data_IF_865728496123
#
_entry.id   IF_865728496123
#
_cell.length_a   1.000
_cell.length_b   1.000
_cell.length_c   1.000
_cell.angle_alpha   90.00
_cell.angle_beta   90.00
_cell.angle_gamma   90.00
#
_symmetry.space_group_name_H-M   'P 1'
#
loop_
_entity.id
_entity.type
_entity.pdbx_description
1 polymer ?
#
# COMPACT_ATOMS: atom_id res chain seq x y z
N UNK A 1 -12.47 -18.61 8.31
CA UNK A 1 -13.68 -17.74 8.94
C UNK A 1 -14.43 -16.66 7.51
N UNK A 2 -14.90 -16.41 7.23
CA UNK A 2 -16.00 -15.46 6.68
C UNK A 2 -15.03 -14.04 6.21
N UNK A 3 -14.29 -13.39 7.47
CA UNK A 3 -13.48 -12.50 6.75
C UNK A 3 -12.31 -12.25 6.32
N UNK A 4 -12.26 -13.69 6.35
CA UNK A 4 -10.21 -14.35 5.72
C UNK A 4 -10.51 -13.69 4.08
N UNK A 5 -11.52 -14.21 3.61
CA UNK A 5 -11.25 -13.96 2.07
C UNK A 5 -11.71 -12.62 1.92
N UNK A 6 -12.68 -11.99 2.58
CA UNK A 6 -12.31 -10.29 2.26
C UNK A 6 -11.01 -9.74 2.46
N UNK A 7 -10.46 -10.28 3.98
CA UNK A 7 -8.98 -9.50 3.91
C UNK A 7 -7.63 -10.54 2.82
N UNK A 8 -7.82 -10.97 2.86
CA UNK A 8 -7.00 -11.54 1.73
C UNK A 8 -7.72 -10.79 0.38
N UNK A 9 -8.69 -10.93 -0.06
CA UNK A 9 -8.53 -9.99 -1.62
C UNK A 9 -8.91 -8.55 -1.38
N UNK A 10 -8.88 -8.10 -0.40
CA UNK A 10 -8.18 -6.26 0.03
C UNK A 10 -6.80 -6.32 0.26
N UNK A 11 -5.77 -7.38 0.91
CA UNK A 11 -4.62 -7.22 0.72
C UNK A 11 -3.86 -8.06 -0.97
N UNK A 12 -4.83 -8.22 -1.53
CA UNK A 12 -4.19 -8.48 -3.00
C UNK A 12 -4.41 -7.44 -3.63
N UNK A 13 -5.81 -6.73 -3.10
CA UNK A 13 -5.64 -5.56 -3.62
C UNK A 13 -4.80 -4.53 -3.87
N UNK A 14 -4.39 -4.06 -3.12
CA UNK A 14 -3.42 -3.54 -2.18
C UNK A 14 -1.90 -3.82 -2.31
N UNK A 15 -1.34 -4.86 -2.59
CA UNK A 15 -0.46 -5.58 -3.49
C UNK A 15 -0.24 -4.89 -4.54
N UNK A 16 -1.52 -5.54 -5.50
CA UNK A 16 -1.48 -5.30 -6.85
C UNK A 16 -1.64 -3.30 -7.20
N UNK A 17 -2.17 -2.74 -6.12
CA UNK A 17 -1.80 -1.23 -6.40
C UNK A 17 -0.48 -0.28 -6.35
N UNK A 18 0.25 -1.15 -5.39
CA UNK A 18 1.69 -1.27 -5.41
C UNK A 18 2.47 -1.47 -6.31
N UNK A 19 2.52 -2.63 -7.12
CA UNK A 19 2.72 -3.10 -8.11
C UNK A 19 2.65 -1.90 -9.01
N UNK A 20 1.10 -1.67 -9.29
CA UNK A 20 0.71 -0.44 -10.81
C UNK A 20 1.61 1.09 -10.42
N UNK A 21 1.97 1.30 -9.26
CA UNK A 21 2.37 2.65 -9.14
C UNK A 21 3.91 2.19 -9.25
N UNK A 22 4.62 1.09 -8.99
CA UNK A 22 5.89 0.97 -8.98
C UNK A 22 6.26 1.09 -10.75
N UNK A 23 5.23 0.58 -11.40
CA UNK A 23 5.48 0.25 -12.73
C UNK A 23 5.37 1.91 -13.66
N UNK A 24 4.65 2.40 -12.95
CA UNK A 24 4.40 3.72 -13.09
C UNK A 24 6.04 4.85 -13.44
N UNK A 25 6.68 4.48 -11.42
CA UNK A 25 7.30 5.33 -11.50
C UNK A 25 8.70 4.78 -12.53
N UNK A 26 8.72 3.49 -12.10
CA UNK A 26 9.78 3.09 -13.64
C UNK A 26 9.51 3.69 -15.07
N UNK A 27 8.33 4.26 -15.61
CA UNK A 27 8.04 4.75 -17.03
C UNK A 27 8.28 5.95 -17.03
N UNK A 28 7.99 6.86 -15.64
CA UNK A 28 8.31 7.90 -15.76
C UNK A 28 9.84 8.20 -15.60
N UNK A 29 10.44 7.60 -14.24
CA UNK A 29 12.20 7.43 -14.59
C UNK A 29 12.59 7.55 -16.05
N UNK A 30 12.05 6.72 -16.91
CA UNK A 30 12.56 6.12 -18.18
C UNK A 30 12.63 7.28 -19.26
N UNK A 31 10.50 8.13 -19.21
CA UNK A 31 10.37 9.43 -19.70
C UNK A 31 11.50 10.42 -19.24
N UNK A 32 11.83 10.50 -17.77
CA UNK A 32 12.75 11.70 -17.64
C UNK A 32 12.25 12.78 -17.38
N UNK A 33 10.98 13.01 -17.10
CA UNK A 33 10.07 13.94 -16.74
C UNK A 33 10.26 14.40 -15.34
N UNK A 34 10.84 15.60 -14.84
CA UNK A 34 11.00 15.55 -13.44
C UNK A 34 9.21 16.02 -12.54
N UNK A 35 8.81 16.21 -13.22
CA UNK A 35 6.92 16.27 -13.08
C UNK A 35 6.61 14.73 -12.76
N UNK A 36 6.79 14.49 -13.57
CA UNK A 36 5.94 12.79 -13.84
C UNK A 36 6.61 11.79 -12.96
N UNK A 37 7.82 12.10 -12.53
CA UNK A 37 8.62 11.12 -11.35
C UNK A 37 8.14 11.81 -10.09
N UNK A 38 8.12 12.90 -9.86
CA UNK A 38 7.71 13.50 -8.47
C UNK A 38 6.04 12.66 -8.26
N UNK A 39 5.49 13.03 -9.41
CA UNK A 39 4.18 12.46 -9.03
C UNK A 39 3.67 10.58 -9.17
N UNK A 40 4.26 10.42 -9.37
CA UNK A 40 4.72 8.28 -9.63
C UNK A 40 5.55 8.06 -8.11
N UNK A 41 6.42 9.17 -7.73
CA UNK A 41 6.84 9.30 -6.25
C UNK A 41 5.79 8.91 -5.36
N UNK A 42 5.25 9.89 -5.38
CA UNK A 42 4.12 10.11 -3.92
C UNK A 42 2.94 9.31 -4.44
N UNK A 43 2.80 8.80 -5.61
CA UNK A 43 1.61 7.63 -5.53
C UNK A 43 2.07 6.40 -5.50
N UNK A 44 3.54 5.91 -5.02
CA UNK A 44 3.90 4.83 -4.64
C UNK A 44 3.86 4.79 -3.00
N UNK A 45 4.29 6.09 -2.61
CA UNK A 45 4.36 6.82 -1.06
C UNK A 45 2.98 6.15 -0.58
N UNK A 46 2.38 6.44 -1.14
CA UNK A 46 0.79 6.66 -0.87
C UNK A 46 0.43 5.50 -0.57
N UNK A 47 0.25 4.35 -1.54
CA UNK A 47 0.23 2.90 -1.88
C UNK A 47 0.70 2.25 -1.17
N UNK A 48 2.06 2.69 -0.86
CA UNK A 48 2.69 1.70 0.56
C UNK A 48 2.38 2.34 1.98
N UNK A 49 1.71 3.48 2.29
CA UNK A 49 1.31 3.40 3.43
C UNK A 49 -0.45 3.36 3.28
N UNK A 50 -0.86 2.72 1.95
CA UNK A 50 -2.47 2.48 1.96
C UNK A 50 -2.14 0.63 2.57
N UNK A 51 -1.02 0.51 2.43
CA UNK A 51 -0.77 -1.21 3.03
C UNK A 51 -0.55 -1.65 4.32
N UNK A 52 -0.21 -0.49 4.81
CA UNK A 52 0.07 -0.42 6.03
C UNK A 52 -1.11 -0.21 7.11
N UNK A 53 -1.73 -1.41 6.96
CA UNK A 53 -3.20 -1.76 7.60
C UNK A 53 -3.37 -0.74 9.12
N UNK A 54 -2.18 -1.76 9.85
CA UNK A 54 -1.68 -1.10 11.29
C UNK A 54 -1.83 0.09 11.77
N UNK A 55 -1.79 1.21 11.06
CA UNK A 55 -1.59 3.00 10.54
C UNK A 55 -3.30 3.24 10.39
N UNK A 56 -3.94 2.83 9.80
CA UNK A 56 -4.98 3.22 9.56
C UNK A 56 -6.32 3.01 10.66
N UNK A 57 -5.90 2.14 11.29
CA UNK A 57 -6.82 2.35 12.47
C UNK A 57 -6.32 3.11 13.89
N UNK A 58 -7.50 3.88 13.91
CA UNK A 58 -7.18 5.21 14.87
C UNK A 58 -8.04 4.70 16.34
N UNK A 59 -8.09 3.01 16.38
CA UNK A 59 -8.71 2.20 17.45
C UNK A 59 -7.33 1.25 18.05
N UNK A 60 -7.03 1.62 19.53
CA UNK A 60 -5.34 1.22 19.82
C UNK A 60 -5.77 -0.06 20.15
N UNK A 61 -6.81 -0.57 20.33
CA UNK A 61 -7.42 -2.36 20.31
C UNK A 61 -7.43 -3.33 19.43
N UNK A 62 -7.24 -2.67 18.44
CA UNK A 62 -7.34 -3.39 16.81
C UNK A 62 -5.60 -3.53 16.28
N UNK A 63 -4.70 -2.01 16.36
CA UNK A 63 -3.54 -2.11 16.63
C UNK A 63 -2.28 -3.04 17.43
N UNK A 64 -3.33 -3.29 18.54
CA UNK A 64 -2.58 -4.26 19.53
C UNK A 64 -2.49 -5.53 18.82
N UNK A 65 -3.75 -5.73 18.27
CA UNK A 65 -4.04 -7.33 17.56
C UNK A 65 -3.04 -7.68 16.55
N UNK A 66 -2.78 -6.48 15.60
CA UNK A 66 -2.08 -6.39 14.66
C UNK A 66 -0.42 -6.68 14.29
N UNK A 67 -0.14 -5.86 16.25
CA UNK A 67 1.46 -5.75 16.46
C UNK A 67 1.90 -7.51 16.98
N UNK A 68 0.98 -8.36 17.47
CA UNK A 68 1.13 -9.21 18.15
C UNK A 68 1.32 -11.11 16.99
N UNK A 69 0.17 -10.39 15.41
CA UNK A 69 0.25 -11.09 14.50
C UNK A 69 1.70 -11.06 13.69
N UNK A 70 2.26 -10.22 13.74
CA UNK A 70 3.19 -9.69 13.40
C UNK A 70 4.66 -9.91 13.71
N UNK A 71 5.02 -10.80 14.86
CA UNK A 71 6.08 -11.14 15.40
C UNK A 71 6.36 -12.60 15.45
#
# INVERSE_FOLDING_TARGET
MPFDDAISALEGRLGTFIMEARSELAAAEAAGNPQDIANALEKERLMLRARLQSQWIGDESMYSYFQELER
#
